data_IF_127885832787
#
_entry.id   IF_127885832787
#
_cell.length_a   1.000
_cell.length_b   1.000
_cell.length_c   1.000
_cell.angle_alpha   90.00
_cell.angle_beta   90.00
_cell.angle_gamma   90.00
#
_symmetry.space_group_name_H-M   'P 1'
#
loop_
_entity.id
_entity.type
_entity.pdbx_description
1 polymer ?
#
# COMPACT_ATOMS: atom_id res chain seq x y z
N UNK A 1 -7.63 15.94 -24.09
CA UNK A 1 -7.42 15.83 -23.02
C UNK A 1 -8.37 16.14 -21.84
N UNK A 2 -8.94 14.98 -20.76
CA UNK A 2 -10.24 15.25 -19.94
C UNK A 2 -9.32 15.97 -18.74
N UNK A 3 -10.60 17.32 -18.49
CA UNK A 3 -10.42 17.90 -17.35
C UNK A 3 -11.27 18.04 -16.06
N UNK A 4 -10.66 17.54 -14.83
CA UNK A 4 -11.58 17.42 -13.56
C UNK A 4 -10.91 18.69 -12.87
N UNK A 5 -12.96 19.23 -12.38
CA UNK A 5 -12.94 20.20 -11.45
C UNK A 5 -13.14 19.73 -10.18
N UNK A 6 -12.49 20.28 -9.05
CA UNK A 6 -12.92 20.28 -8.03
C UNK A 6 -13.96 21.11 -7.23
N UNK A 7 -14.80 21.26 -7.20
CA UNK A 7 -15.68 22.64 -6.62
C UNK A 7 -16.27 22.14 -5.20
N UNK A 8 -16.05 23.29 -4.26
CA UNK A 8 -16.20 23.34 -2.64
C UNK A 8 -15.20 22.28 -2.04
N UNK A 9 -13.66 22.10 -2.37
CA UNK A 9 -12.78 21.71 -1.66
C UNK A 9 -12.67 22.73 -0.40
N UNK A 10 -12.80 21.47 0.69
CA UNK A 10 -12.23 22.38 1.93
C UNK A 10 -11.47 23.09 1.90
N UNK A 11 -10.63 23.96 2.82
CA UNK A 11 -9.64 24.66 2.94
C UNK A 11 -8.56 23.78 3.55
N UNK A 12 -9.26 22.75 4.27
CA UNK A 12 -8.00 22.03 5.04
C UNK A 12 -7.59 20.89 4.17
N UNK A 13 -8.31 20.60 3.49
CA UNK A 13 -8.00 19.34 2.71
C UNK A 13 -7.19 19.71 1.61
N UNK A 14 -7.35 20.68 1.25
CA UNK A 14 -6.77 21.64 -0.02
C UNK A 14 -4.80 21.75 0.47
N UNK A 15 -5.16 22.25 1.94
CA UNK A 15 -3.48 22.01 2.25
C UNK A 15 -2.90 20.80 2.42
N UNK A 16 -3.70 20.15 3.24
CA UNK A 16 -3.15 18.51 3.62
C UNK A 16 -2.60 18.33 2.33
N UNK A 17 -3.05 18.48 1.53
CA UNK A 17 -2.99 17.62 -0.25
C UNK A 17 -2.09 18.43 -0.71
N UNK A 18 -1.44 19.74 -0.39
CA UNK A 18 -0.39 20.89 -0.86
C UNK A 18 0.77 20.00 0.07
N UNK A 19 0.73 19.60 1.09
CA UNK A 19 1.64 19.24 2.04
C UNK A 19 2.37 17.89 1.39
N UNK A 20 1.61 17.19 1.28
CA UNK A 20 1.57 15.90 0.55
C UNK A 20 2.24 15.74 -0.19
N UNK A 21 1.77 16.68 -1.11
CA UNK A 21 2.48 17.04 -3.17
C UNK A 21 4.38 17.22 -2.52
N UNK A 22 4.28 18.33 -1.56
CA UNK A 22 5.40 18.46 -1.34
C UNK A 22 6.20 17.62 -0.57
N UNK A 23 5.93 16.91 -0.01
CA UNK A 23 6.63 15.68 0.80
C UNK A 23 7.08 14.93 -0.31
N UNK A 24 5.84 14.40 -1.44
CA UNK A 24 6.24 13.79 -2.42
C UNK A 24 7.24 13.64 -3.61
N UNK A 25 7.66 14.85 -3.48
CA UNK A 25 8.23 16.02 -4.78
C UNK A 25 7.28 16.16 -5.78
N UNK A 26 6.34 16.01 -6.15
CA UNK A 26 5.15 16.40 -7.12
C UNK A 26 4.14 17.56 -6.81
N UNK A 27 3.75 18.08 -8.25
CA UNK A 27 3.25 19.03 -8.28
C UNK A 27 1.61 18.45 -7.62
N UNK A 28 0.47 19.10 -7.38
CA UNK A 28 -0.83 19.31 -6.84
C UNK A 28 -1.44 18.59 -7.57
N UNK A 29 -1.45 18.45 -9.05
CA UNK A 29 -1.94 17.71 -9.94
C UNK A 29 -1.66 16.37 -10.15
N UNK A 30 -0.51 15.82 -10.34
CA UNK A 30 0.10 14.93 -10.18
C UNK A 30 0.30 14.26 -9.14
N UNK A 31 -0.03 14.68 -7.52
CA UNK A 31 -0.89 14.25 -6.25
C UNK A 31 -2.13 13.54 -6.32
N UNK A 32 -2.92 14.45 -6.91
CA UNK A 32 -4.28 14.47 -7.22
C UNK A 32 -4.54 12.98 -7.98
N UNK A 33 -4.06 13.22 -8.99
CA UNK A 33 -4.15 11.92 -9.84
C UNK A 33 -3.42 10.98 -9.44
N UNK A 34 -2.01 10.77 -8.86
CA UNK A 34 -1.84 9.44 -8.09
C UNK A 34 -3.06 8.65 -6.71
N UNK A 35 -3.58 9.66 -6.56
CA UNK A 35 -4.76 9.47 -5.13
C UNK A 35 -5.60 8.93 -5.76
N UNK A 36 -6.02 9.32 -7.18
CA UNK A 36 -7.17 8.99 -7.81
C UNK A 36 -6.83 7.93 -8.45
N UNK A 37 -5.77 7.04 -9.15
CA UNK A 37 -5.49 6.32 -9.38
C UNK A 37 -5.33 4.84 -8.51
N UNK A 38 -4.88 5.06 -7.08
CA UNK A 38 -4.75 4.38 -6.35
C UNK A 38 -5.94 4.10 -5.53
N UNK A 39 -6.93 4.70 -5.75
CA UNK A 39 -8.29 4.12 -5.56
C UNK A 39 -8.93 3.90 -6.79
N UNK A 40 -9.12 4.10 -7.47
CA UNK A 40 -9.58 3.72 -9.26
C UNK A 40 -8.98 2.24 -9.05
N UNK A 41 -7.62 1.64 -8.93
CA UNK A 41 -6.98 0.63 -9.26
C UNK A 41 -7.38 -0.06 -7.96
N UNK A 42 -7.75 0.42 -6.91
CA UNK A 42 -7.93 -0.81 -5.51
C UNK A 42 -9.78 -1.73 -6.22
N UNK A 43 -9.05 -2.15 -7.02
CA UNK A 43 -10.22 -3.06 -7.40
C UNK A 43 -10.26 -4.31 -5.71
N UNK A 44 -11.26 -4.40 -5.28
CA UNK A 44 -11.07 -5.52 -4.33
C UNK A 44 -10.37 -7.05 -4.96
N UNK A 45 -9.22 -7.02 -4.26
CA UNK A 45 -8.62 -8.24 -5.30
C UNK A 45 -9.76 -9.15 -5.02
N UNK A 46 -10.21 -10.11 -5.64
CA UNK A 46 -10.87 -11.25 -5.94
C UNK A 46 -10.46 -12.35 -4.68
N UNK A 47 -10.90 -12.83 -4.13
CA UNK A 47 -10.35 -13.13 -2.59
C UNK A 47 -9.88 -14.22 -3.09
N UNK A 48 -9.88 -14.95 -4.14
CA UNK A 48 -9.49 -16.28 -4.22
C UNK A 48 -8.28 -16.18 -5.26
N UNK A 49 -8.11 -15.57 -6.10
CA UNK A 49 -7.02 -14.90 -6.40
C UNK A 49 -5.90 -14.77 -5.66
N UNK A 50 -5.68 -13.83 -4.91
CA UNK A 50 -5.52 -13.18 -3.72
C UNK A 50 -4.58 -14.28 -2.91
N UNK A 51 -5.44 -15.50 -2.33
CA UNK A 51 -4.75 -16.60 -1.60
C UNK A 51 -4.47 -17.37 -2.63
N UNK A 52 -4.94 -17.44 -3.53
CA UNK A 52 -3.91 -18.18 -4.72
C UNK A 52 -2.62 -18.21 -5.16
N UNK A 53 -2.29 -16.38 -5.20
CA UNK A 53 -1.14 -15.82 -5.51
C UNK A 53 -0.21 -15.81 -4.04
N UNK A 54 -1.17 -15.95 -2.89
CA UNK A 54 -0.65 -16.06 -1.68
C UNK A 54 0.29 -17.42 -1.34
N UNK A 55 -0.39 -18.15 -2.07
CA UNK A 55 -0.13 -20.15 -2.11
C UNK A 55 1.15 -20.51 -2.97
N UNK A 56 0.63 -19.86 -4.47
CA UNK A 56 2.25 -19.72 -5.16
C UNK A 56 3.18 -19.76 -4.49
N UNK A 57 2.74 -18.29 -3.77
CA UNK A 57 4.31 -17.41 -3.87
C UNK A 57 4.96 -18.24 -2.11
N UNK A 58 4.09 -18.82 -1.80
CA UNK A 58 4.55 -19.60 -0.52
C UNK A 58 5.15 -21.12 -0.81
N UNK A 59 4.56 -21.69 -1.66
CA UNK A 59 5.12 -22.86 -2.24
C UNK A 59 6.36 -22.50 -2.97
N UNK A 60 6.53 -21.16 -3.22
CA UNK A 60 7.88 -21.12 -4.89
C UNK A 60 8.73 -20.74 -3.73
N UNK A 61 9.03 -20.07 -2.72
CA UNK A 61 9.85 -20.03 -1.63
C UNK A 61 9.80 -21.63 -0.66
N UNK A 62 10.77 -22.13 -0.68
CA UNK A 62 11.35 -23.72 0.14
C UNK A 62 11.64 -23.04 1.39
N UNK A 63 11.05 -22.00 2.56
CA UNK A 63 11.26 -22.23 3.63
C UNK A 63 10.06 -22.71 4.38
N UNK A 64 10.65 -23.13 5.67
CA UNK A 64 10.32 -23.88 6.66
C UNK A 64 8.61 -22.99 7.39
N UNK A 65 7.93 -24.01 7.82
CA UNK A 65 6.74 -23.20 8.01
C UNK A 65 7.29 -22.31 9.59
N UNK A 66 7.03 -20.65 9.83
CA UNK A 66 7.58 -20.20 10.53
C UNK A 66 6.71 -20.90 11.78
N UNK A 67 6.91 -21.57 12.79
CA UNK A 67 6.49 -22.31 13.95
C UNK A 67 6.65 -21.00 15.13
N UNK A 68 6.05 -20.89 16.05
CA UNK A 68 5.94 -20.49 17.23
C UNK A 68 7.57 -21.32 17.98
N UNK A 69 7.23 -22.14 18.14
CA UNK A 69 8.80 -22.58 18.32
C UNK A 69 10.09 -22.46 17.63
N UNK A 70 10.01 -22.11 16.56
CA UNK A 70 11.01 -21.32 15.52
C UNK A 70 11.42 -19.77 16.10
N UNK A 71 10.14 -19.68 16.33
CA UNK A 71 9.87 -17.84 16.61
C UNK A 71 10.66 -17.48 18.57
N UNK A 72 10.78 -18.16 18.98
CA UNK A 72 10.52 -18.17 20.15
C UNK A 72 12.28 -18.69 20.46
N UNK A 73 12.76 -19.67 19.67
CA UNK A 73 13.96 -20.19 19.56
C UNK A 73 15.00 -19.10 19.00
N UNK A 74 14.56 -18.24 17.53
CA UNK A 74 15.58 -16.76 17.20
C UNK A 74 15.57 -15.97 17.93
N UNK A 75 14.53 -15.57 18.61
CA UNK A 75 14.13 -14.54 19.73
C UNK A 75 15.18 -14.32 20.75
N UNK A 76 15.38 -15.61 21.55
CA UNK A 76 16.22 -16.16 22.52
C UNK A 76 17.87 -15.80 21.95
N UNK A 77 17.97 -16.47 20.72
CA UNK A 77 19.20 -17.03 20.35
C UNK A 77 20.13 -15.08 19.93
N UNK A 78 19.32 -14.17 19.44
CA UNK A 78 19.71 -12.81 19.39
C UNK A 78 19.39 -12.11 20.92
N UNK A 79 18.93 -12.58 21.95
CA UNK A 79 19.80 -12.28 22.85
C UNK A 79 20.67 -12.32 24.17
N UNK A 80 21.31 -13.17 23.38
CA UNK A 80 22.81 -13.45 24.41
C UNK A 80 23.83 -12.47 22.98
#
# INVERSE_FOLDING_TARGET
>A
MPVLTIKGMPDTLYRRLKARAAANRRSLNSEIIFCLAEVAGRARPDTAALLRMADERRNSVKLPFLTDRFLKAAINRGRK
#
